data_IF_081703560610
#
_entry.id   IF_081703560610
#
_cell.length_a   1.000
_cell.length_b   1.000
_cell.length_c   1.000
_cell.angle_alpha   90.00
_cell.angle_beta   90.00
_cell.angle_gamma   90.00
#
_symmetry.space_group_name_H-M   'P 1'
#
loop_
_entity.id
_entity.type
_entity.pdbx_description
1 polymer ?
#
# COMPACT_ATOMS: atom_id res chain seq x y z
N UNK A 1 35.53 43.59 -24.33
CA UNK A 1 36.29 44.01 -22.61
C UNK A 1 35.11 44.55 -22.25
N UNK A 2 33.93 44.41 -21.27
CA UNK A 2 33.38 44.93 -20.41
C UNK A 2 34.29 45.52 -19.10
N UNK A 3 34.18 46.61 -19.21
CA UNK A 3 35.76 46.93 -18.00
C UNK A 3 35.18 48.40 -17.37
N UNK A 4 33.54 48.84 -17.04
CA UNK A 4 32.71 48.91 -16.07
C UNK A 4 32.92 48.85 -14.20
N UNK A 5 33.08 48.91 -13.53
CA UNK A 5 33.28 48.67 -12.01
C UNK A 5 32.10 49.21 -11.30
N UNK A 6 31.04 49.47 -11.70
CA UNK A 6 29.87 49.64 -11.98
C UNK A 6 28.89 49.06 -12.55
N UNK A 7 27.60 48.82 -11.63
CA UNK A 7 26.18 47.71 -12.51
C UNK A 7 25.86 48.94 -13.03
N UNK A 8 25.61 48.79 -14.46
CA UNK A 8 24.99 49.25 -15.88
C UNK A 8 23.67 48.53 -15.84
N UNK A 9 22.65 49.02 -16.46
CA UNK A 9 20.92 48.35 -16.72
C UNK A 9 21.27 48.81 -18.28
N UNK A 10 21.28 47.14 -19.26
CA UNK A 10 21.40 47.00 -20.24
C UNK A 10 20.32 46.27 -20.39
N UNK A 11 19.13 46.90 -21.73
CA UNK A 11 18.53 46.29 -22.50
C UNK A 11 18.58 45.51 -23.56
N UNK A 12 18.69 44.16 -23.26
CA UNK A 12 18.61 43.19 -24.41
C UNK A 12 17.74 42.29 -24.50
N UNK A 13 17.20 42.08 -26.02
CA UNK A 13 15.96 40.70 -26.26
C UNK A 13 16.86 39.51 -25.84
N UNK A 14 16.54 38.77 -24.50
CA UNK A 14 16.41 37.45 -24.14
C UNK A 14 15.63 36.66 -25.08
N UNK A 15 15.84 35.80 -25.97
CA UNK A 15 15.07 34.92 -26.33
C UNK A 15 15.25 33.23 -25.51
N UNK A 16 13.55 33.27 -24.73
CA UNK A 16 13.69 32.10 -23.79
C UNK A 16 13.07 30.64 -24.29
N UNK A 17 12.36 30.86 -25.60
CA UNK A 17 12.37 29.88 -26.41
C UNK A 17 13.93 28.53 -26.75
N UNK A 18 14.38 29.41 -26.86
CA UNK A 18 16.18 29.02 -27.36
C UNK A 18 16.67 28.87 -26.19
N UNK A 19 16.75 28.99 -24.93
CA UNK A 19 17.12 29.03 -23.99
C UNK A 19 16.69 27.76 -23.18
N UNK A 20 15.23 27.49 -23.48
CA UNK A 20 15.07 25.92 -23.00
C UNK A 20 14.97 24.64 -23.93
N UNK A 21 15.78 25.16 -25.11
CA UNK A 21 16.01 24.00 -25.39
C UNK A 21 17.68 23.50 -26.04
N UNK A 22 18.57 24.42 -24.95
CA UNK A 22 19.91 24.47 -24.34
C UNK A 22 19.86 23.45 -23.56
N UNK A 23 20.87 22.57 -23.93
CA UNK A 23 21.28 21.33 -22.88
C UNK A 23 22.48 22.53 -21.82
N UNK A 24 22.89 23.18 -21.84
CA UNK A 24 23.72 24.25 -21.03
C UNK A 24 23.07 25.52 -20.75
N UNK A 25 22.49 25.58 -19.69
CA UNK A 25 22.33 26.94 -19.21
C UNK A 25 22.90 27.65 -17.82
N UNK A 26 23.69 28.69 -18.09
CA UNK A 26 24.53 29.74 -16.85
C UNK A 26 23.56 29.32 -15.76
N UNK A 27 24.33 29.32 -14.45
CA UNK A 27 23.08 29.40 -13.32
C UNK A 27 22.46 30.81 -13.19
N UNK A 28 22.72 31.66 -13.39
CA UNK A 28 21.85 32.88 -13.22
C UNK A 28 20.84 32.95 -14.19
N UNK A 29 20.88 32.13 -15.44
CA UNK A 29 19.49 32.24 -16.44
C UNK A 29 18.59 31.49 -16.30
N UNK A 30 19.03 30.27 -15.42
CA UNK A 30 17.98 29.18 -14.89
C UNK A 30 16.98 29.20 -14.73
N UNK A 31 16.13 30.94 -13.93
CA UNK A 31 14.88 31.27 -13.31
C UNK A 31 13.86 31.89 -14.64
N UNK A 32 15.03 32.65 -15.98
CA UNK A 32 14.79 33.18 -16.78
C UNK A 32 13.74 31.99 -17.84
N UNK A 33 14.24 30.77 -17.81
CA UNK A 33 13.49 29.76 -18.46
C UNK A 33 13.00 28.68 -17.71
N UNK A 34 11.67 28.71 -17.01
CA UNK A 34 11.30 27.92 -16.48
C UNK A 34 10.97 26.59 -17.16
N UNK A 35 11.81 25.19 -16.50
CA UNK A 35 11.23 23.74 -17.50
C UNK A 35 9.88 23.83 -17.46
N UNK A 36 9.15 24.00 -18.76
CA UNK A 36 7.72 24.05 -19.21
C UNK A 36 7.42 22.70 -18.06
N UNK A 37 6.21 22.39 -17.52
CA UNK A 37 5.21 21.36 -16.95
C UNK A 37 5.64 20.55 -17.82
N UNK A 38 6.32 19.17 -17.40
CA UNK A 38 5.96 18.34 -18.33
C UNK A 38 4.66 17.46 -18.10
N UNK A 39 3.73 17.87 -19.74
CA UNK A 39 2.87 17.29 -19.53
C UNK A 39 2.20 16.05 -19.98
N UNK A 40 2.17 15.75 -18.64
CA UNK A 40 1.31 13.92 -18.53
C UNK A 40 0.52 13.59 -19.63
N UNK A 41 1.47 12.99 -20.66
CA UNK A 41 0.60 11.67 -21.01
C UNK A 41 0.21 10.90 -20.47
N UNK A 42 -0.65 10.59 -20.02
CA UNK A 42 -1.48 9.13 -19.65
C UNK A 42 -1.21 8.22 -20.63
N UNK A 43 -0.37 7.41 -20.83
CA UNK A 43 -0.11 5.96 -21.55
C UNK A 43 -0.82 5.21 -21.16
N UNK A 44 -2.14 5.29 -21.44
CA UNK A 44 -2.80 4.05 -21.80
C UNK A 44 -2.33 3.19 -23.36
N UNK A 45 -1.49 2.09 -22.78
CA UNK A 45 -0.44 1.75 -24.36
C UNK A 45 -0.30 0.42 -23.95
N UNK A 46 -0.84 -0.96 -23.56
CA UNK A 46 -0.32 -2.26 -23.84
C UNK A 46 0.22 -2.45 -24.44
N UNK A 47 1.78 -3.19 -24.31
CA UNK A 47 2.63 -3.64 -24.86
C UNK A 47 3.87 -2.67 -24.69
N UNK A 48 4.76 -3.97 -24.41
CA UNK A 48 6.83 -4.43 -24.57
C UNK A 48 7.11 -3.99 -23.57
N UNK A 49 7.54 -5.03 -22.60
CA UNK A 49 9.20 -4.58 -22.42
C UNK A 49 9.65 -3.54 -21.53
N UNK A 50 8.51 -2.90 -20.80
CA UNK A 50 8.86 -1.80 -19.52
C UNK A 50 8.98 -2.95 -18.39
N UNK A 51 9.72 -2.84 -17.36
CA UNK A 51 9.55 -3.26 -15.98
C UNK A 51 8.53 -3.28 -15.37
N UNK A 52 7.49 -3.86 -14.83
CA UNK A 52 6.57 -3.30 -14.00
C UNK A 52 6.69 -1.99 -13.18
N UNK A 53 5.01 -1.44 -13.24
CA UNK A 53 5.37 0.11 -12.82
C UNK A 53 5.18 -0.42 -11.30
N UNK A 54 5.74 0.40 -10.25
CA UNK A 54 5.33 0.63 -8.90
C UNK A 54 3.85 0.28 -8.46
N UNK A 55 3.11 0.37 -9.42
CA UNK A 55 1.61 0.02 -9.16
C UNK A 55 1.86 -1.03 -9.25
N UNK A 56 1.88 -1.91 -10.63
CA UNK A 56 1.65 -3.42 -10.89
C UNK A 56 2.45 -4.43 -10.26
N UNK A 57 3.75 -3.76 -9.42
CA UNK A 57 4.42 -4.73 -8.80
C UNK A 57 3.82 -4.36 -7.03
N UNK A 58 3.31 -3.45 -6.83
CA UNK A 58 2.31 -3.57 -5.57
C UNK A 58 0.93 -4.29 -5.61
N UNK A 59 0.57 -4.48 -7.15
CA UNK A 59 -0.89 -4.99 -7.14
C UNK A 59 -1.18 -6.60 -6.60
N UNK A 60 0.08 -7.13 -6.97
CA UNK A 60 0.53 -8.23 -6.52
C UNK A 60 0.29 -9.08 -5.33
N UNK A 61 1.32 -7.70 -4.45
CA UNK A 61 1.56 -8.32 -3.42
C UNK A 61 1.01 -8.25 -1.84
N UNK A 62 0.71 -8.97 -1.02
CA UNK A 62 -0.16 -9.02 0.16
C UNK A 62 0.28 -7.41 0.69
N UNK A 63 -0.76 -7.80 1.76
CA UNK A 63 -0.71 -5.74 2.62
C UNK A 63 0.71 -5.50 3.05
N UNK A 64 0.91 -7.10 4.41
CA UNK A 64 2.21 -6.84 4.40
C UNK A 64 3.46 -6.68 3.63
N UNK A 65 3.62 -7.64 3.15
CA UNK A 65 4.51 -7.45 1.19
C UNK A 65 4.55 -6.13 0.59
N UNK A 66 3.10 -5.29 0.90
CA UNK A 66 3.68 -4.03 -0.09
C UNK A 66 4.09 -2.93 0.86
N UNK A 67 3.81 -3.22 2.42
CA UNK A 67 4.03 -1.88 3.27
C UNK A 67 5.81 -2.37 3.46
N UNK A 68 6.39 -3.69 3.06
CA UNK A 68 7.60 -3.91 3.16
C UNK A 68 8.46 -3.09 1.68
N UNK A 69 7.80 -3.57 1.22
CA UNK A 69 8.17 -3.07 -0.07
C UNK A 69 8.18 -1.39 -0.41
N UNK A 70 7.40 -0.68 -0.09
CA UNK A 70 7.29 0.50 0.37
C UNK A 70 8.14 1.19 0.95
N UNK A 71 8.75 0.13 2.32
CA UNK A 71 9.42 0.90 3.40
C UNK A 71 11.28 0.67 2.81
N UNK A 72 11.03 -0.42 1.80
CA UNK A 72 12.74 -0.79 0.91
C UNK A 72 13.10 0.25 -0.15
N UNK A 73 11.33 0.99 -0.91
CA UNK A 73 11.95 2.02 -1.73
C UNK A 73 12.05 2.94 -1.08
N UNK A 74 11.25 3.52 0.19
CA UNK A 74 12.01 4.51 0.52
C UNK A 74 13.18 4.37 1.08
N UNK A 75 13.52 3.19 2.07
CA UNK A 75 15.28 3.67 2.16
C UNK A 75 16.16 3.88 1.00
N UNK A 76 15.33 3.54 -0.26
CA UNK A 76 16.52 3.28 -1.48
C UNK A 76 16.15 5.22 -2.07
N UNK A 77 14.94 5.69 -2.14
CA UNK A 77 15.47 7.03 -2.06
C UNK A 77 16.02 8.07 -1.55
N UNK A 78 15.85 7.56 -0.05
CA UNK A 78 16.84 8.29 0.96
C UNK A 78 18.15 8.06 0.74
N UNK A 79 18.31 7.30 0.87
CA UNK A 79 19.93 6.68 0.14
C UNK A 79 20.41 7.37 -0.84
N UNK A 80 19.79 7.39 -1.99
CA UNK A 80 19.60 8.39 -3.07
C UNK A 80 19.73 9.84 -2.68
N UNK A 81 19.22 10.23 -2.09
CA UNK A 81 19.44 11.78 -1.67
C UNK A 81 20.53 12.21 -0.48
N UNK A 82 21.25 11.25 0.11
CA UNK A 82 22.11 11.55 0.91
C UNK A 82 23.57 10.85 0.40
N UNK A 83 23.65 10.48 -1.39
CA UNK A 83 24.55 10.21 -1.86
C UNK A 83 25.21 8.65 -1.40
N UNK A 84 24.01 7.98 -1.30
CA UNK A 84 24.43 6.51 -0.44
C UNK A 84 23.85 5.39 -1.77
N UNK A 85 25.08 4.84 -2.50
CA UNK A 85 24.64 3.50 -2.89
C UNK A 85 23.85 2.17 -2.88
N UNK A 86 23.75 2.26 -1.26
CA UNK A 86 22.92 0.99 -0.84
C UNK A 86 21.93 1.65 0.26
N UNK A 87 20.99 1.18 0.02
CA UNK A 87 20.18 1.59 1.34
C UNK A 87 19.89 0.99 2.36
N UNK A 88 20.53 -0.15 2.41
CA UNK A 88 20.65 -1.14 3.46
C UNK A 88 21.53 -0.39 4.99
N UNK A 89 22.10 0.66 4.31
CA UNK A 89 22.96 1.85 5.18
C UNK A 89 21.77 2.39 5.89
N UNK A 90 20.73 2.69 5.38
CA UNK A 90 19.58 3.59 6.05
C UNK A 90 19.02 2.32 7.12
N UNK A 91 19.13 2.81 8.32
CA UNK A 91 18.35 2.56 9.65
C UNK A 91 16.59 2.69 9.14
N UNK A 92 15.81 2.34 9.36
CA UNK A 92 14.46 2.37 8.96
C UNK A 92 13.47 2.73 9.93
N UNK A 93 14.08 3.20 10.74
CA UNK A 93 13.68 3.40 12.83
C UNK A 93 14.02 5.08 12.83
N UNK A 94 15.48 5.25 12.53
CA UNK A 94 15.78 6.23 12.31
C UNK A 94 15.75 7.07 12.11
N UNK A 95 15.45 8.91 13.07
CA UNK A 95 15.04 9.61 12.66
C UNK A 95 15.40 10.23 11.15
N UNK A 96 14.97 11.21 10.21
CA UNK A 96 15.41 11.85 9.18
C UNK A 96 16.81 12.57 9.62
N UNK A 97 16.89 13.64 10.58
CA UNK A 97 17.05 14.63 11.11
C UNK A 97 18.61 14.30 12.15
N UNK A 98 18.83 12.94 12.40
CA UNK A 98 19.66 12.21 12.79
C UNK A 98 20.31 11.22 11.48
N UNK A 99 19.83 11.05 10.49
CA UNK A 99 20.21 10.68 9.20
C UNK A 99 20.71 11.79 8.83
N UNK A 100 20.80 12.75 8.78
CA UNK A 100 21.48 14.52 8.20
C UNK A 100 20.32 14.74 7.16
N UNK A 101 19.06 14.68 7.37
CA UNK A 101 17.88 15.69 6.74
C UNK A 101 17.98 16.77 7.10
N UNK A 102 18.14 17.45 5.64
CA UNK A 102 17.63 19.40 5.93
C UNK A 102 16.42 19.46 5.30
N UNK A 103 16.14 21.07 5.07
CA UNK A 103 14.75 21.37 4.73
C UNK A 103 14.85 21.29 3.17
N UNK A 104 16.44 20.87 2.79
CA UNK A 104 16.34 20.98 0.55
C UNK A 104 16.23 19.83 0.54
N UNK A 105 16.97 18.47 1.54
CA UNK A 105 17.32 17.47 1.45
C UNK A 105 15.24 16.64 1.71
N UNK A 106 14.63 17.27 2.09
CA UNK A 106 13.16 17.25 2.75
C UNK A 106 12.57 17.56 1.07
N UNK A 107 12.66 18.22 0.50
CA UNK A 107 11.96 19.20 -0.95
C UNK A 107 12.93 17.86 -2.06
N UNK A 108 13.70 17.54 -1.85
CA UNK A 108 14.38 16.89 -2.89
C UNK A 108 13.40 15.15 -2.75
N UNK A 109 14.19 14.70 -1.74
CA UNK A 109 13.27 13.33 -1.13
C UNK A 109 11.47 13.07 -1.90
N UNK A 110 10.78 14.40 -1.26
CA UNK A 110 9.34 14.03 -1.45
C UNK A 110 9.14 14.85 -3.45
N UNK A 111 10.38 15.01 -3.91
CA UNK A 111 10.28 15.45 -5.60
C UNK A 111 10.28 14.37 -6.07
N UNK A 112 11.51 13.26 -5.56
CA UNK A 112 11.55 11.62 -6.10
C UNK A 112 10.50 11.00 -5.59
N UNK A 113 9.74 11.05 -4.47
CA UNK A 113 8.71 10.57 -3.60
C UNK A 113 7.62 10.42 -4.84
N UNK A 114 7.40 11.75 -5.33
CA UNK A 114 5.93 12.21 -6.05
C UNK A 114 6.40 11.77 -7.51
N UNK A 115 7.89 11.64 -7.80
CA UNK A 115 7.77 11.10 -9.34
C UNK A 115 7.80 9.49 -9.59
N UNK A 116 8.24 8.22 -8.26
CA UNK A 116 8.28 7.21 -8.36
C UNK A 116 7.00 6.62 -8.16
N UNK A 117 6.26 7.71 -6.87
CA UNK A 117 4.48 7.10 -6.90
C UNK A 117 3.52 7.30 -7.87
N UNK A 118 4.07 8.76 -8.70
CA UNK A 118 3.07 9.28 -8.76
C UNK A 118 1.88 10.42 -8.20
N UNK A 119 2.47 10.59 -6.75
CA UNK A 119 1.10 10.89 -5.71
C UNK A 119 1.50 12.38 -5.58
N UNK A 120 0.71 13.62 -4.94
CA UNK A 120 1.13 14.47 -4.87
C UNK A 120 0.99 14.67 -2.94
N UNK A 121 2.45 14.45 -3.09
CA UNK A 121 3.17 14.57 -1.49
C UNK A 121 2.85 16.17 -0.68
N UNK A 122 2.57 16.32 0.58
CA UNK A 122 2.84 17.73 1.06
C UNK A 122 4.02 17.91 1.25
N UNK A 123 4.11 19.55 1.67
CA UNK A 123 5.85 19.56 1.88
C UNK A 123 6.09 19.22 2.68
N UNK A 124 5.72 19.14 3.66
CA UNK A 124 5.41 18.71 5.51
C UNK A 124 5.94 17.52 6.01
N UNK A 125 5.59 16.53 4.84
CA UNK A 125 5.85 14.88 5.10
C UNK A 125 6.84 14.59 5.46
N UNK A 126 8.23 15.21 5.76
CA UNK A 126 9.43 14.50 6.46
C UNK A 126 9.56 14.94 7.85
N UNK A 127 8.48 16.38 8.23
CA UNK A 127 8.16 16.30 9.86
C UNK A 127 6.91 15.67 10.24
N UNK A 128 5.94 15.41 9.10
CA UNK A 128 4.73 14.44 9.78
C UNK A 128 5.50 13.15 10.25
N UNK A 129 6.00 12.57 8.98
CA UNK A 129 6.66 11.22 9.31
C UNK A 129 8.08 11.50 9.41
N UNK A 130 8.77 10.62 10.57
CA UNK A 130 9.65 11.31 10.78
C UNK A 130 10.93 10.35 10.75
N UNK A 131 10.85 9.34 9.88
CA UNK A 131 11.50 8.27 10.05
C UNK A 131 11.16 7.67 8.39
N UNK A 132 11.31 6.46 8.17
CA UNK A 132 11.62 5.59 6.47
C UNK A 132 10.52 5.03 6.65
N UNK A 133 10.39 4.29 8.49
CA UNK A 133 9.13 3.45 8.49
C UNK A 133 7.47 4.15 8.48
N UNK A 134 7.76 5.18 9.10
CA UNK A 134 6.26 5.69 9.47
C UNK A 134 5.92 6.27 7.73
N UNK A 135 7.06 6.69 7.09
CA UNK A 135 6.58 7.29 5.75
C UNK A 135 6.09 6.34 4.65
N UNK A 136 6.35 5.22 5.10
CA UNK A 136 6.43 3.86 4.03
C UNK A 136 4.75 3.44 4.57
N UNK A 137 4.44 3.69 5.49
CA UNK A 137 2.98 3.30 5.89
C UNK A 137 2.29 4.49 5.59
N UNK A 138 2.22 5.32 5.87
CA UNK A 138 1.70 6.87 5.61
C UNK A 138 1.32 6.51 3.78
N UNK A 139 2.51 6.10 3.07
CA UNK A 139 2.64 5.93 1.47
C UNK A 139 1.52 4.79 1.22
N UNK A 140 1.69 3.58 1.85
CA UNK A 140 0.78 2.43 1.87
C UNK A 140 -0.86 2.93 2.10
N UNK A 141 -1.31 3.85 2.90
CA UNK A 141 -2.72 4.35 3.55
C UNK A 141 -2.76 5.07 1.79
N UNK A 142 -1.93 6.00 1.20
CA UNK A 142 -2.32 7.02 0.08
C UNK A 142 -2.76 5.76 -1.26
N UNK A 143 -1.46 4.75 -1.20
CA UNK A 143 -1.46 4.26 -2.66
C UNK A 143 -2.58 3.10 -2.43
N UNK A 144 -3.90 3.37 -2.12
CA UNK A 144 -5.13 2.33 -2.59
C UNK A 144 -5.31 1.60 -3.79
N UNK A 145 -4.35 0.64 -3.81
CA UNK A 145 -4.11 -0.60 -4.51
C UNK A 145 -5.70 -0.76 -4.74
N UNK A 146 -6.40 -0.79 -5.65
CA UNK A 146 -7.97 -1.13 -5.90
C UNK A 146 -8.08 -2.69 -6.39
N UNK A 147 -7.60 -3.34 -4.92
CA UNK A 147 -8.04 -4.98 -5.14
C UNK A 147 -9.15 -5.28 -5.32
N UNK A 148 -10.36 -4.49 -5.61
CA UNK A 148 -11.93 -4.75 -6.37
C UNK A 148 -11.38 -5.27 -7.73
N UNK A 149 -10.67 -4.40 -8.52
CA UNK A 149 -10.39 -4.80 -9.79
C UNK A 149 -9.61 -6.40 -9.83
N UNK A 150 -8.69 -6.79 -8.58
CA UNK A 150 -7.91 -7.52 -8.80
C UNK A 150 -8.72 -9.03 -7.83
N UNK A 151 -9.70 -8.95 -7.40
CA UNK A 151 -10.85 -9.58 -6.71
C UNK A 151 -11.59 -10.45 -7.85
N UNK A 152 -12.27 -9.28 -8.86
CA UNK A 152 -12.76 -9.90 -9.46
C UNK A 152 -12.47 -11.14 -10.63
N UNK A 153 -11.57 -10.85 -10.74
CA UNK A 153 -10.87 -12.31 -11.89
C UNK A 153 -11.01 -13.47 -11.15
N UNK A 154 -10.40 -13.08 -9.81
CA UNK A 154 -10.42 -14.47 -8.77
C UNK A 154 -11.99 -15.03 -8.32
N UNK A 155 -12.44 -14.37 -8.17
CA UNK A 155 -14.28 -14.38 -7.79
C UNK A 155 -14.42 -15.27 -8.95
N UNK A 156 -14.52 -14.61 -10.33
CA UNK A 156 -14.59 -15.67 -11.69
C UNK A 156 -14.12 -16.87 -12.35
N UNK A 157 -12.76 -17.16 -11.57
CA UNK A 157 -12.20 -17.98 -11.27
C UNK A 157 -12.99 -19.42 -10.71
N UNK A 158 -13.22 -18.76 -9.48
CA UNK A 158 -14.09 -19.38 -7.83
C UNK A 158 -15.31 -19.84 -9.14
N UNK A 159 -15.57 -19.37 -9.00
CA UNK A 159 -16.90 -19.17 -9.74
C UNK A 159 -17.11 -20.55 -11.18
N UNK A 160 -16.20 -20.78 -11.89
CA UNK A 160 -15.74 -21.23 -12.90
C UNK A 160 -15.72 -22.90 -12.42
N UNK A 161 -14.70 -22.60 -11.43
CA UNK A 161 -14.97 -23.83 -10.44
C UNK A 161 -15.88 -24.41 -9.92
N UNK A 162 -16.52 -23.43 -9.13
CA UNK A 162 -17.96 -24.18 -9.00
C UNK A 162 -18.66 -24.66 -10.06
N UNK A 163 -19.21 -24.08 -10.93
CA UNK A 163 -19.52 -24.82 -12.35
C UNK A 163 -19.17 -25.90 -12.34
N UNK A 164 -17.77 -26.24 -12.74
CA UNK A 164 -16.83 -27.79 -12.93
C UNK A 164 -17.37 -28.80 -11.77
N UNK A 165 -17.44 -28.45 -10.84
CA UNK A 165 -17.63 -29.06 -9.23
C UNK A 165 -19.06 -29.52 -9.42
N UNK A 166 -20.25 -28.42 -9.38
CA UNK A 166 -21.57 -29.36 -10.15
C UNK A 166 -21.78 -30.08 -11.17
N UNK A 167 -20.75 -30.19 -11.70
CA UNK A 167 -20.68 -30.98 -12.93
C UNK A 167 -20.12 -32.78 -12.56
N UNK A 168 -19.37 -32.63 -11.82
CA UNK A 168 -18.27 -33.78 -11.11
C UNK A 168 -19.63 -34.74 -9.78
N UNK A 169 -20.18 -34.79 -9.94
CA UNK A 169 -21.33 -34.57 -8.66
C UNK A 169 -22.01 -36.17 -8.74
N UNK A 170 -20.42 -37.04 -8.66
CA UNK A 170 -20.80 -38.72 -8.19
C UNK A 170 -19.92 -38.99 -7.87
N UNK A 171 -18.79 -38.69 -7.21
CA UNK A 171 -17.74 -39.35 -6.95
C UNK A 171 -17.16 -38.99 -5.43
N UNK A 172 -17.72 -38.82 -3.89
CA UNK A 172 -17.30 -38.69 -2.97
C UNK A 172 -16.07 -39.10 -2.44
N UNK A 173 -14.74 -40.00 -3.01
CA UNK A 173 -13.49 -39.57 -2.75
C UNK A 173 -12.73 -38.68 -2.75
N UNK A 174 -13.03 -38.04 -4.51
CA UNK A 174 -12.93 -36.49 -4.75
C UNK A 174 -13.45 -35.45 -3.85
N UNK A 175 -14.97 -35.76 -3.45
CA UNK A 175 -15.39 -34.61 -2.82
C UNK A 175 -14.79 -34.39 -1.80
N UNK A 176 -13.93 -35.61 -1.18
CA UNK A 176 -13.58 -35.61 0.05
C UNK A 176 -12.04 -34.48 0.05
N UNK A 177 -11.41 -35.08 -0.91
CA UNK A 177 -10.21 -34.55 -1.26
C UNK A 177 -10.24 -32.82 -1.62
N UNK A 178 -11.51 -32.29 -2.52
CA UNK A 178 -11.55 -30.98 -2.66
C UNK A 178 -11.75 -30.37 -1.63
N UNK A 179 -12.47 -31.02 -0.78
CA UNK A 179 -13.17 -30.09 0.60
C UNK A 179 -12.32 -30.31 1.37
N UNK A 180 -10.99 -31.00 2.00
CA UNK A 180 -9.58 -30.50 2.69
C UNK A 180 -9.17 -29.35 1.80
N UNK A 181 -8.60 -29.61 0.69
CA UNK A 181 -7.44 -28.53 -0.06
C UNK A 181 -8.95 -27.00 -0.10
N UNK A 182 -10.53 -27.11 -0.02
CA UNK A 182 -10.51 -25.76 0.04
C UNK A 182 -10.52 -25.02 1.49
N UNK A 183 -10.66 -26.36 2.48
CA UNK A 183 -10.06 -25.82 4.30
C UNK A 183 -9.22 -25.52 4.35
N UNK A 184 -7.82 -26.10 3.38
CA UNK A 184 -6.51 -25.41 3.52
C UNK A 184 -6.51 -24.13 3.06
N UNK A 185 -7.26 -23.70 1.68
CA UNK A 185 -7.34 -22.59 1.42
C UNK A 185 -7.69 -21.84 2.22
N UNK A 186 -8.78 -21.83 2.91
CA UNK A 186 -9.52 -21.05 3.58
C UNK A 186 -8.60 -20.48 4.72
N UNK A 187 -8.07 -21.92 5.18
CA UNK A 187 -6.99 -21.13 6.63
C UNK A 187 -5.52 -20.44 6.11
N UNK A 188 -5.15 -20.54 4.64
CA UNK A 188 -3.99 -20.13 4.11
C UNK A 188 -4.93 -18.34 4.21
N UNK A 189 -5.78 -18.10 3.69
CA UNK A 189 -6.50 -16.84 3.46
C UNK A 189 -7.42 -15.98 4.88
N UNK A 190 -7.16 -16.81 5.73
CA UNK A 190 -7.99 -16.44 7.23
C UNK A 190 -6.70 -16.23 7.82
N UNK A 191 -5.60 -16.30 7.64
CA UNK A 191 -4.47 -15.51 8.90
C UNK A 191 -4.56 -13.97 8.51
N UNK A 192 -5.14 -13.47 9.40
CA UNK A 192 -5.03 -11.96 9.41
C UNK A 192 -3.65 -11.71 10.14
N UNK A 193 -2.88 -10.59 9.47
CA UNK A 193 -2.34 -9.88 10.47
C UNK A 193 -2.22 -9.74 12.00
N UNK A 194 -1.96 -10.03 13.01
CA UNK A 194 -2.09 -10.06 14.35
C UNK A 194 -3.29 -9.10 15.18
N UNK A 195 -3.68 -10.23 15.79
CA UNK A 195 -4.01 -9.76 16.97
C UNK A 195 -5.29 -8.21 17.44
N UNK A 196 -6.49 -8.89 17.28
CA UNK A 196 -7.51 -8.37 18.62
C UNK A 196 -8.98 -9.44 18.75
N UNK A 197 -8.51 -10.36 19.83
CA UNK A 197 -9.75 -10.81 20.67
C UNK A 197 -8.96 -12.04 21.24
N UNK A 198 -8.46 -11.88 22.57
CA UNK A 198 -8.42 -13.52 23.17
C UNK A 198 -10.30 -13.37 23.90
N UNK A 199 -10.88 -14.09 23.66
CA UNK A 199 -11.88 -14.67 24.38
C UNK A 199 -12.62 -14.01 25.27
N UNK A 200 -14.23 -13.86 24.66
CA UNK A 200 -15.40 -14.49 25.65
C UNK A 200 -15.61 -15.95 25.02
N UNK A 201 -15.32 -17.22 25.34
CA UNK A 201 -16.06 -18.18 25.31
C UNK A 201 -17.22 -18.61 25.58
N UNK A 202 -18.19 -18.71 24.48
CA UNK A 202 -19.39 -19.82 25.01
C UNK A 202 -19.17 -20.69 24.55
N UNK A 203 -19.32 -21.85 25.28
CA UNK A 203 -19.47 -22.96 25.41
C UNK A 203 -20.22 -23.85 24.34
N UNK A 204 -20.47 -24.68 23.51
CA UNK A 204 -20.88 -25.98 23.12
C UNK A 204 -22.28 -25.94 23.49
N UNK A 205 -23.00 -26.32 22.77
CA UNK A 205 -24.40 -26.63 22.65
C UNK A 205 -24.35 -27.98 23.51
N UNK A 206 -25.03 -27.90 24.59
CA UNK A 206 -26.22 -29.27 24.74
C UNK A 206 -27.51 -28.86 24.58
N UNK A 207 -27.96 -29.65 24.08
CA UNK A 207 -29.62 -29.74 23.60
C UNK A 207 -29.81 -30.34 24.54
N UNK A 208 -31.05 -29.51 25.21
CA UNK A 208 -31.35 -29.98 26.41
C UNK A 208 -32.35 -28.62 27.41
N UNK A 209 -33.23 -28.09 25.83
CA UNK A 209 -34.51 -27.03 26.20
C UNK A 209 -35.15 -28.00 26.56
N UNK A 210 -35.66 -28.44 27.92
CA UNK A 210 -36.59 -28.89 28.86
C UNK A 210 -37.85 -27.80 28.84
N UNK A 211 -38.50 -28.28 28.08
CA UNK A 211 -39.85 -27.52 27.99
C UNK A 211 -40.52 -27.29 28.75
N UNK A 212 -40.48 -26.10 29.54
CA UNK A 212 -41.23 -25.94 30.52
C UNK A 212 -42.45 -25.42 30.19
N UNK A 213 -43.66 -25.33 29.15
CA UNK A 213 -44.52 -25.30 28.92
C UNK A 213 -45.41 -26.73 28.88
N UNK A 214 -44.47 -27.84 29.05
CA UNK A 214 -45.47 -29.28 28.61
C UNK A 214 -45.35 -30.06 30.32
N UNK A 215 -44.92 -29.26 31.28
CA UNK A 215 -45.00 -30.21 32.76
C UNK A 215 -46.29 -30.39 32.94
N UNK A 216 -46.29 -31.15 33.29
CA UNK A 216 -47.67 -32.14 33.64
C UNK A 216 -47.95 -31.41 35.35
N UNK A 217 -49.44 -31.07 35.74
CA UNK A 217 -49.51 -30.71 36.93
C UNK A 217 -49.20 -31.32 38.09
N UNK A 218 -49.12 -32.96 37.97
CA UNK A 218 -48.92 -33.59 38.39
C UNK A 218 -47.05 -33.72 39.05
N UNK A 219 -46.12 -33.34 38.22
CA UNK A 219 -45.07 -32.54 38.48
C UNK A 219 -44.34 -31.52 39.17
N UNK A 220 -45.55 -30.62 38.93
CA UNK A 220 -45.44 -29.06 39.46
C UNK A 220 -45.77 -29.16 41.10
N UNK A 221 -46.73 -30.52 41.51
CA UNK A 221 -47.22 -30.49 42.85
C UNK A 221 -46.09 -31.76 43.60
N UNK A 222 -45.20 -32.03 42.94
CA UNK A 222 -43.79 -33.00 43.51
C UNK A 222 -42.84 -31.85 44.03
N UNK A 223 -42.97 -31.35 43.82
CA UNK A 223 -41.82 -29.99 43.85
C UNK A 223 -41.58 -29.33 45.18
N UNK A 224 -43.05 -29.48 45.32
CA UNK A 224 -43.98 -28.59 46.46
C UNK A 224 -43.62 -29.04 47.64
N UNK A 225 -44.08 -30.81 48.17
CA UNK A 225 -43.60 -32.08 48.68
C UNK A 225 -42.30 -32.24 49.64
N UNK A 226 -41.28 -31.69 48.71
CA UNK A 226 -39.60 -32.02 48.97
C UNK A 226 -39.22 -30.65 49.75
N UNK A 227 -39.49 -29.81 50.79
CA UNK A 227 -39.51 -28.62 51.41
C UNK A 227 -40.68 -28.44 52.62
N UNK A 228 -40.75 -29.76 53.56
CA UNK A 228 -40.62 -29.75 54.78
C UNK A 228 -40.45 -30.84 55.27
#
# INVERSE_FOLDING_TARGET
ALLLDEPVLAVTYLDTKVLRQSPQVHPVLRNLAPAAPARRKSAGGTGSGRAPGLMDQLAVLGAAEREDALAELVRGQVAGVLGHTDASVIDGERPFQELGFDSLTAVELRNQLNQVTGLRLPTTLVFDYPNPTALAGFLAEQIQVDTGALTAPVLADLDRAESVLKGLASDDASRGRLAERLRELLALAGEPATAAAPGTAAPAKGEDEADLDSASDEELFALLDGLE
#
